data_IF_638859141844
#
_entry.id   IF_638859141844
#
_cell.length_a   1.000
_cell.length_b   1.000
_cell.length_c   1.000
_cell.angle_alpha   90.00
_cell.angle_beta   90.00
_cell.angle_gamma   90.00
#
_symmetry.space_group_name_H-M   'P 1'
#
loop_
_entity.id
_entity.type
_entity.pdbx_description
1 polymer ?
#
# COMPACT_ATOMS: atom_id res chain seq x y z
N UNK A 1 -19.35 -11.66 6.94
CA UNK A 1 -18.37 -11.05 6.75
C UNK A 1 -17.26 -12.14 6.28
N UNK A 2 -16.78 -11.88 5.58
CA UNK A 2 -15.41 -12.94 5.39
C UNK A 2 -14.07 -12.51 5.67
N UNK A 3 -13.81 -12.54 7.16
CA UNK A 3 -12.58 -12.84 8.02
C UNK A 3 -11.35 -12.78 7.13
N UNK A 4 -11.50 -12.75 5.60
CA UNK A 4 -10.39 -13.01 4.81
C UNK A 4 -10.06 -11.40 3.67
N UNK A 5 -10.50 -10.35 3.97
CA UNK A 5 -10.42 -9.77 3.78
C UNK A 5 -9.88 -8.43 4.01
N UNK A 6 -8.49 -7.68 3.84
CA UNK A 6 -8.62 -6.01 4.39
C UNK A 6 -9.04 -5.46 4.24
N UNK A 7 -10.27 -5.01 3.73
CA UNK A 7 -11.19 -3.72 3.27
C UNK A 7 -12.22 -3.92 3.83
N UNK A 8 -12.72 -3.09 5.20
CA UNK A 8 -13.92 -3.02 6.16
C UNK A 8 -15.34 -2.97 5.56
N UNK A 9 -15.95 -3.66 6.07
CA UNK A 9 -17.44 -3.05 5.89
C UNK A 9 -18.08 -4.11 4.76
N UNK A 10 -19.61 -4.38 4.18
CA UNK A 10 -19.80 -4.81 3.38
C UNK A 10 -19.46 -3.90 1.81
N UNK A 11 -19.60 -4.69 0.83
CA UNK A 11 -18.92 -3.80 -0.15
C UNK A 11 -20.34 -3.02 -0.67
N UNK A 12 -20.07 -1.49 -0.80
CA UNK A 12 -20.96 -0.17 -1.49
C UNK A 12 -21.10 -0.79 -2.38
N UNK A 13 -21.22 -1.36 -3.82
CA UNK A 13 -21.26 -1.58 -5.36
C UNK A 13 -20.34 -2.81 -5.74
N UNK A 14 -21.25 -2.90 -7.11
CA UNK A 14 -20.54 -3.83 -7.71
C UNK A 14 -19.00 -3.94 -8.50
N UNK A 15 -18.39 -2.05 -8.22
CA UNK A 15 -17.03 -2.35 -8.74
C UNK A 15 -15.92 -2.62 -7.58
N UNK A 16 -16.79 -2.42 -6.14
CA UNK A 16 -16.12 -2.71 -4.88
C UNK A 16 -15.46 -4.00 -4.87
N UNK A 17 -17.05 -4.42 -5.07
CA UNK A 17 -17.48 -6.34 -4.74
C UNK A 17 -16.70 -6.46 -5.89
N UNK A 18 -16.23 -6.88 -7.29
CA UNK A 18 -15.22 -7.03 -7.64
C UNK A 18 -13.64 -6.43 -7.44
N UNK A 19 -13.20 -5.27 -6.70
CA UNK A 19 -11.97 -5.11 -5.94
C UNK A 19 -11.88 -6.25 -5.27
N UNK A 20 -12.65 -6.40 -4.19
CA UNK A 20 -12.64 -7.22 -3.20
C UNK A 20 -12.54 -8.79 -3.18
N UNK A 21 -13.16 -9.27 -4.34
CA UNK A 21 -12.70 -10.64 -5.51
C UNK A 21 -11.66 -10.76 -5.82
N UNK A 22 -11.23 -9.68 -6.16
CA UNK A 22 -9.54 -9.87 -7.08
C UNK A 22 -8.40 -10.05 -6.04
N UNK A 23 -8.47 -9.10 -4.84
CA UNK A 23 -7.93 -9.55 -3.75
C UNK A 23 -8.10 -10.55 -3.46
N UNK A 24 -8.87 -11.27 -3.06
CA UNK A 24 -9.02 -13.04 -2.64
C UNK A 24 -8.62 -14.20 -3.70
N UNK A 25 -8.94 -13.63 -5.11
CA UNK A 25 -8.00 -14.28 -5.66
C UNK A 25 -6.83 -14.23 -6.54
N UNK A 26 -6.61 -12.99 -6.51
CA UNK A 26 -4.47 -13.03 -5.88
C UNK A 26 -3.79 -13.18 -4.88
N UNK A 27 -4.69 -13.63 -3.98
CA UNK A 27 -3.98 -14.04 -2.44
C UNK A 27 -4.29 -15.65 -2.71
N UNK A 28 -4.91 -16.42 -3.14
CA UNK A 28 -5.09 -17.81 -3.27
C UNK A 28 -4.54 -18.15 -4.65
N UNK A 29 -4.55 -17.65 -5.85
CA UNK A 29 -3.98 -18.44 -7.06
C UNK A 29 -2.94 -17.11 -7.82
N UNK A 30 -2.30 -16.55 -7.04
CA UNK A 30 -1.84 -14.67 -7.67
C UNK A 30 -2.12 -14.52 -9.00
N UNK A 31 -0.78 -13.91 -9.43
CA UNK A 31 -0.66 -12.93 -10.72
C UNK A 31 -1.45 -13.87 -12.02
N UNK A 32 -0.28 -15.15 -11.99
CA UNK A 32 -0.31 -16.20 -13.26
C UNK A 32 -1.80 -16.67 -13.24
N UNK A 33 -2.31 -17.48 -11.85
CA UNK A 33 -3.67 -18.05 -11.72
C UNK A 33 -4.85 -16.90 -12.07
N UNK A 34 -4.44 -16.10 -11.90
CA UNK A 34 -5.75 -14.88 -11.57
C UNK A 34 -6.67 -15.14 -13.05
N UNK A 35 -7.90 -15.45 -13.33
CA UNK A 35 -8.87 -15.06 -14.60
C UNK A 35 -9.85 -14.08 -14.42
N UNK A 36 -10.65 -13.99 -14.92
CA UNK A 36 -12.14 -13.16 -14.98
C UNK A 36 -13.17 -14.37 -14.30
N UNK A 37 -12.91 -15.28 -14.99
CA UNK A 37 -13.94 -16.04 -14.58
C UNK A 37 -14.05 -16.73 -12.71
N UNK A 38 -12.68 -16.33 -12.40
CA UNK A 38 -12.18 -16.59 -10.91
C UNK A 38 -13.20 -15.72 -9.94
N UNK A 39 -12.36 -14.26 -10.66
CA UNK A 39 -12.70 -12.54 -10.14
C UNK A 39 -14.43 -12.95 -9.71
N UNK A 40 -15.29 -13.18 -11.23
CA UNK A 40 -17.17 -13.20 -11.14
C UNK A 40 -16.98 -13.91 -10.08
N UNK A 41 -16.56 -15.49 -10.18
CA UNK A 41 -16.91 -16.17 -9.57
C UNK A 41 -17.09 -16.28 -7.70
N UNK A 42 -15.84 -15.65 -7.61
CA UNK A 42 -15.70 -14.88 -6.46
C UNK A 42 -16.59 -13.85 -5.87
N UNK A 43 -16.99 -13.10 -6.37
CA UNK A 43 -18.07 -11.74 -5.96
C UNK A 43 -19.18 -12.50 -6.42
N UNK A 44 -19.55 -13.34 -6.85
CA UNK A 44 -20.87 -14.03 -7.14
C UNK A 44 -21.61 -12.75 -8.23
N UNK A 45 -21.13 -12.41 -9.21
CA UNK A 45 -21.19 -11.85 -10.41
C UNK A 45 -21.43 -12.30 -11.59
N UNK A 46 -21.59 -12.16 -12.99
CA UNK A 46 -22.37 -12.94 -14.04
C UNK A 46 -20.45 -11.72 -14.79
N UNK A 47 -19.81 -12.74 -15.64
CA UNK A 47 -18.94 -12.09 -16.46
C UNK A 47 -19.39 -11.18 -17.34
N UNK A 48 -20.80 -10.87 -17.73
CA UNK A 48 -21.23 -9.61 -18.18
C UNK A 48 -21.60 -8.39 -17.30
N UNK A 49 -21.81 -8.72 -16.43
CA UNK A 49 -21.41 -7.59 -14.94
C UNK A 49 -19.79 -7.09 -15.22
N UNK A 50 -19.39 -8.18 -15.16
CA UNK A 50 -17.35 -7.75 -15.05
C UNK A 50 -17.45 -6.40 -16.41
N UNK A 51 -17.32 -7.02 -17.89
CA UNK A 51 -17.13 -6.61 -18.95
C UNK A 51 -17.81 -5.50 -19.10
N UNK A 52 -18.87 -4.73 -17.97
CA UNK A 52 -19.42 -3.61 -17.82
C UNK A 52 -18.62 -2.65 -17.45
N UNK A 53 -17.48 -2.85 -16.67
CA UNK A 53 -17.10 -1.79 -15.66
C UNK A 53 -15.21 -1.88 -16.48
N UNK A 54 -15.12 -3.27 -16.97
CA UNK A 54 -13.25 -3.61 -17.09
C UNK A 54 -13.50 -4.13 -18.37
N UNK A 55 -12.70 -4.23 -19.41
CA UNK A 55 -12.70 -4.25 -20.74
C UNK A 55 -11.62 -6.16 -20.79
N UNK A 56 -10.91 -6.13 -19.92
CA UNK A 56 -9.90 -6.70 -20.20
C UNK A 56 -9.44 -6.70 -18.42
N UNK A 57 -8.69 -8.25 -18.36
CA UNK A 57 -8.30 -8.60 -16.98
C UNK A 57 -6.82 -7.70 -16.56
N UNK A 58 -6.20 -6.84 -17.51
CA UNK A 58 -5.05 -5.61 -17.19
C UNK A 58 -5.79 -4.36 -17.06
N UNK A 59 -6.62 -3.66 -17.37
CA UNK A 59 -7.69 -2.93 -17.25
C UNK A 59 -8.32 -3.27 -15.77
N UNK A 60 -9.00 -4.20 -14.99
CA UNK A 60 -9.00 -5.04 -14.02
C UNK A 60 -7.92 -4.76 -12.75
N UNK A 61 -6.59 -4.85 -13.07
CA UNK A 61 -5.74 -5.39 -12.32
C UNK A 61 -4.98 -3.23 -12.31
N UNK A 62 -5.36 -2.61 -13.44
CA UNK A 62 -4.88 -0.87 -13.04
C UNK A 62 -5.69 -0.44 -12.02
N UNK A 63 -6.87 -0.83 -12.53
CA UNK A 63 -8.10 -0.60 -11.30
C UNK A 63 -7.93 -0.84 -10.30
N UNK A 64 -7.27 -1.79 -9.88
CA UNK A 64 -7.07 -3.00 -8.26
C UNK A 64 -6.04 -2.09 -7.85
N UNK A 65 -5.07 -1.45 -8.54
CA UNK A 65 -3.86 -0.94 -8.13
C UNK A 65 -4.42 0.50 -7.28
N UNK A 66 -4.85 1.46 -8.21
CA UNK A 66 -5.79 2.38 -7.95
C UNK A 66 -6.69 2.44 -6.65
N UNK A 67 -7.20 0.97 -6.68
CA UNK A 67 -8.31 0.84 -5.41
C UNK A 67 -7.40 1.01 -4.33
N UNK A 68 -6.41 -0.01 -4.09
CA UNK A 68 -5.17 -0.50 -3.24
C UNK A 68 -4.66 1.15 -2.54
N UNK A 69 -4.16 1.71 -3.44
CA UNK A 69 -3.76 3.03 -3.32
C UNK A 69 -5.13 4.28 -2.09
N UNK A 70 -6.08 3.99 -3.24
CA UNK A 70 -7.73 4.63 -2.42
C UNK A 70 -7.74 4.39 -0.48
N UNK A 71 -7.53 2.77 -0.62
CA UNK A 71 -7.62 2.21 0.72
C UNK A 71 -6.73 2.85 1.69
N UNK A 72 -5.31 2.64 0.93
CA UNK A 72 -4.10 3.10 1.68
C UNK A 72 -4.30 5.09 2.46
N UNK A 73 -5.26 5.64 1.44
CA UNK A 73 -5.41 7.21 2.03
C UNK A 73 -6.29 7.13 2.87
N UNK A 74 -7.21 6.13 2.51
CA UNK A 74 -8.58 6.37 3.55
C UNK A 74 -7.97 5.83 4.84
N UNK A 75 -7.34 5.01 5.04
CA UNK A 75 -6.70 4.58 6.38
C UNK A 75 -5.86 5.03 7.26
N UNK A 76 -4.86 6.09 6.01
CA UNK A 76 -4.47 7.06 6.53
C UNK A 76 -5.00 8.38 7.16
N UNK A 77 -6.04 8.84 6.42
CA UNK A 77 -7.13 9.80 6.48
C UNK A 77 -7.73 9.47 8.12
N UNK A 78 -8.23 8.30 8.35
CA UNK A 78 -8.78 7.73 9.67
C UNK A 78 -7.69 7.90 11.04
N UNK A 79 -6.43 7.92 10.72
CA UNK A 79 -5.77 7.89 11.64
C UNK A 79 -4.76 9.31 11.49
N UNK A 80 -4.75 10.32 10.53
CA UNK A 80 -4.05 11.30 11.09
C UNK A 80 -4.11 12.42 12.26
N UNK A 81 -3.65 12.65 12.77
CA UNK A 81 -3.37 14.00 13.94
C UNK A 81 -3.10 15.31 13.27
N UNK A 82 -3.22 16.33 14.62
CA UNK A 82 -2.90 17.60 14.34
C UNK A 82 -1.48 17.46 14.36
N UNK A 83 -0.94 16.31 14.80
CA UNK A 83 0.93 16.16 15.01
C UNK A 83 1.72 16.01 13.80
N UNK A 84 2.09 16.64 13.29
CA UNK A 84 2.96 16.23 12.35
C UNK A 84 3.96 14.84 12.51
N UNK A 85 4.46 14.75 13.53
CA UNK A 85 5.49 13.25 14.08
C UNK A 85 4.47 12.41 13.89
N UNK A 86 3.86 12.33 14.56
CA UNK A 86 2.50 11.27 14.69
C UNK A 86 1.93 10.86 13.13
N UNK A 87 1.52 11.95 12.13
CA UNK A 87 1.15 11.80 10.91
C UNK A 87 2.27 11.23 9.88
N UNK A 88 3.59 11.28 10.17
CA UNK A 88 4.67 11.01 9.58
C UNK A 88 4.91 9.45 10.08
N UNK A 89 4.73 9.15 11.01
CA UNK A 89 4.83 7.27 11.82
C UNK A 89 3.68 6.81 10.69
N UNK A 90 2.67 7.29 11.23
CA UNK A 90 1.16 6.69 11.13
C UNK A 90 1.31 6.50 9.80
N UNK A 91 1.64 7.27 8.40
CA UNK A 91 2.27 6.98 7.12
C UNK A 91 3.13 5.89 6.88
N UNK A 92 4.29 6.03 7.04
CA UNK A 92 5.35 4.98 7.19
C UNK A 92 4.88 3.37 7.85
N UNK A 93 4.29 3.61 9.50
CA UNK A 93 4.14 2.26 9.86
C UNK A 93 3.17 1.67 8.63
N UNK A 94 1.86 2.35 8.23
CA UNK A 94 0.88 1.79 7.37
C UNK A 94 1.37 0.85 5.70
N UNK A 95 2.70 1.46 5.49
CA UNK A 95 3.50 0.87 4.78
C UNK A 95 4.71 -0.08 5.16
N UNK A 96 5.16 -0.14 5.73
CA UNK A 96 6.15 -0.80 6.40
C UNK A 96 5.95 -1.94 7.32
N UNK A 97 4.85 -1.69 7.79
CA UNK A 97 4.40 -2.93 8.93
C UNK A 97 2.50 -2.93 8.94
N UNK A 98 1.94 -3.01 8.22
CA UNK A 98 0.48 -2.97 8.33
C UNK A 98 -0.38 -3.28 9.16
N UNK A 99 0.49 -4.79 9.92
CA UNK A 99 0.09 -5.27 10.82
C UNK A 99 0.16 -4.98 12.23
N UNK A 100 1.36 -3.54 11.83
CA UNK A 100 1.08 -2.66 13.51
C UNK A 100 -0.27 -2.16 14.15
N UNK A 101 -0.33 -1.90 13.27
CA UNK A 101 -2.36 -0.89 13.00
C UNK A 101 -3.64 -1.92 13.05
N UNK A 102 -3.31 -2.86 12.79
CA UNK A 102 -3.99 -4.58 12.92
C UNK A 102 -4.76 -5.26 13.96
N UNK A 103 -5.20 -5.35 14.54
CA UNK A 103 -5.28 -6.86 15.32
C UNK A 103 -5.67 -8.21 14.92
N UNK A 104 -4.88 -8.07 13.24
CA UNK A 104 -5.84 -9.65 12.66
C UNK A 104 -4.45 -10.88 12.86
N UNK A 105 -5.36 -11.76 12.64
CA UNK A 105 -4.51 -12.58 13.05
C UNK A 105 -3.56 -13.46 12.04
N UNK A 106 -2.34 -13.76 12.19
CA UNK A 106 -1.66 -14.81 11.33
C UNK A 106 -1.22 -15.65 10.51
N UNK A 107 -1.76 -15.93 9.22
CA UNK A 107 -0.72 -14.35 8.38
C UNK A 107 -2.28 -13.49 7.93
N UNK A 108 -1.84 -12.18 8.53
CA UNK A 108 -2.74 -11.35 8.37
C UNK A 108 -3.39 -11.13 6.83
N UNK A 109 -4.59 -10.66 6.15
CA UNK A 109 -4.92 -9.98 5.30
C UNK A 109 -3.92 -8.98 4.64
N UNK A 110 -3.59 -8.70 5.48
CA UNK A 110 -2.43 -7.46 4.88
C UNK A 110 -0.57 -8.62 4.56
N UNK A 111 0.27 -9.04 4.81
CA UNK A 111 0.71 -9.98 4.63
C UNK A 111 0.64 -10.28 2.86
N UNK A 112 -0.72 -10.87 2.73
CA UNK A 112 -1.41 -11.03 1.53
C UNK A 112 -0.90 -9.73 0.34
N UNK A 113 -1.47 -8.33 1.42
CA UNK A 113 -1.89 -7.41 0.61
C UNK A 113 0.14 -7.09 -0.51
N UNK A 114 0.77 -7.02 0.75
CA UNK A 114 2.05 -6.78 -0.01
C UNK A 114 2.81 -7.48 -1.19
N UNK A 115 2.34 -9.28 -0.62
CA UNK A 115 2.59 -10.64 -1.48
C UNK A 115 1.60 -9.92 -3.02
N UNK A 116 0.72 -9.79 -3.15
CA UNK A 116 -0.12 -9.13 -4.30
C UNK A 116 0.31 -8.14 -5.24
N UNK A 117 1.04 -7.04 -4.10
CA UNK A 117 1.54 -6.04 -4.53
C UNK A 117 2.40 -5.99 -5.56
N UNK A 118 3.50 -6.78 -4.81
CA UNK A 118 5.11 -7.59 -5.62
C UNK A 118 4.73 -7.93 -6.48
N UNK A 119 3.85 -8.83 -6.75
CA UNK A 119 3.32 -9.35 -8.13
C UNK A 119 3.30 -8.79 -9.47
N UNK A 120 1.97 -8.00 -8.72
CA UNK A 120 1.45 -6.97 -9.79
C UNK A 120 2.64 -6.01 -10.12
N UNK A 121 3.80 -5.60 -9.22
CA UNK A 121 4.71 -4.55 -9.37
C UNK A 121 5.30 -4.97 -10.55
N UNK A 122 5.98 -6.68 -10.23
CA UNK A 122 6.91 -6.90 -11.32
C UNK A 122 6.66 -7.02 -12.50
N UNK A 123 5.20 -7.16 -13.23
CA UNK A 123 4.72 -7.01 -14.39
C UNK A 123 5.30 -5.44 -15.28
N UNK A 124 5.32 -4.45 -14.09
CA UNK A 124 5.56 -3.32 -15.21
C UNK A 124 7.20 -3.09 -15.93
N UNK A 125 8.03 -4.45 -15.72
CA UNK A 125 9.08 -4.54 -16.07
C UNK A 125 8.91 -4.85 -17.52
N UNK A 126 8.13 -5.61 -18.44
CA UNK A 126 7.19 -5.95 -19.95
C UNK A 126 6.43 -5.58 -20.24
N UNK A 127 5.42 -4.49 -19.11
CA UNK A 127 4.25 -4.20 -19.31
C UNK A 127 4.45 -2.49 -18.89
N UNK A 128 4.27 -1.63 -20.04
CA UNK A 128 4.16 -0.42 -20.13
C UNK A 128 2.41 0.14 -19.17
N UNK A 129 1.76 -0.02 -19.34
CA UNK A 129 0.35 0.48 -18.69
C UNK A 129 1.04 0.04 -16.94
N UNK A 130 1.37 -1.00 -17.20
CA UNK A 130 1.25 -1.36 -15.80
C UNK A 130 2.71 -0.31 -14.84
N UNK A 131 3.81 -0.02 -16.09
CA UNK A 131 4.83 0.77 -15.53
C UNK A 131 4.25 2.25 -15.20
N UNK A 132 3.72 2.94 -16.20
CA UNK A 132 2.83 4.24 -15.86
C UNK A 132 1.91 4.28 -14.77
N UNK A 133 0.95 3.17 -14.60
CA UNK A 133 0.38 3.25 -12.94
C UNK A 133 1.60 2.85 -12.38
N UNK A 134 2.08 2.52 -11.77
CA UNK A 134 3.19 1.92 -10.67
C UNK A 134 3.71 3.47 -11.45
N UNK A 135 4.37 4.48 -11.86
CA UNK A 135 4.86 5.71 -11.95
C UNK A 135 3.79 6.70 -10.91
N UNK A 136 2.75 6.95 -11.59
CA UNK A 136 1.84 7.70 -10.89
C UNK A 136 1.41 7.56 -9.58
N UNK A 137 1.46 5.85 -8.84
CA UNK A 137 1.24 5.55 -7.44
C UNK A 137 2.61 6.09 -7.02
N UNK A 138 3.77 5.41 -7.07
CA UNK A 138 5.08 6.52 -6.53
C UNK A 138 4.90 7.52 -6.00
N UNK A 139 4.71 8.41 -7.62
CA UNK A 139 4.38 10.20 -6.97
C UNK A 139 3.56 10.36 -6.33
N UNK A 140 2.41 9.73 -5.87
CA UNK A 140 1.45 9.76 -5.03
C UNK A 140 1.93 9.50 -3.72
N UNK A 141 3.22 8.77 -3.60
CA UNK A 141 3.08 8.21 -2.64
C UNK A 141 4.40 9.28 -1.70
N UNK A 142 5.75 9.58 -2.55
CA UNK A 142 6.23 10.53 -2.56
C UNK A 142 6.03 12.19 -2.63
N UNK A 143 4.98 12.33 -2.99
CA UNK A 143 4.28 13.86 -3.03
C UNK A 143 3.55 13.84 -1.29
N UNK A 144 2.93 13.08 -1.24
CA UNK A 144 2.43 12.78 0.43
C UNK A 144 3.20 12.70 1.41
N UNK A 145 4.33 12.23 1.33
CA UNK A 145 5.62 11.91 2.69
C UNK A 145 6.22 13.18 2.42
N UNK A 146 6.39 13.63 1.44
CA UNK A 146 6.61 15.12 1.30
C UNK A 146 6.21 16.33 2.05
N UNK A 147 4.79 16.19 1.70
CA UNK A 147 3.86 17.53 2.44
C UNK A 147 3.99 17.12 3.74
N UNK A 148 3.59 15.99 4.69
CA UNK A 148 3.84 15.35 5.40
C UNK A 148 5.21 15.91 6.52
N UNK A 149 6.72 15.50 6.07
CA UNK A 149 7.48 16.05 6.38
C UNK A 149 8.02 18.13 6.10
N UNK A 150 7.67 18.36 5.24
CA UNK A 150 7.40 19.69 4.49
C UNK A 150 6.35 20.37 6.39
N UNK A 151 5.36 19.84 6.54
CA UNK A 151 4.58 20.39 7.28
C UNK A 151 5.21 20.08 8.80
N UNK A 152 5.97 19.55 9.01
CA UNK A 152 6.73 19.09 9.98
C UNK A 152 8.16 19.91 10.39
N UNK A 153 8.77 20.37 9.52
CA UNK A 153 9.60 21.41 9.33
C UNK A 153 8.46 22.87 9.55
N UNK A 154 7.59 23.17 9.04
CA UNK A 154 7.07 24.33 9.29
C UNK A 154 6.57 24.47 10.28
N UNK A 155 6.08 23.39 11.51
CA UNK A 155 5.82 22.82 12.53
C UNK A 155 7.02 23.51 14.16
N UNK A 156 8.67 23.73 13.31
CA UNK A 156 9.90 23.13 14.18
C UNK A 156 9.77 21.49 14.53
N UNK A 157 9.40 20.71 14.13
CA UNK A 157 9.04 19.41 14.88
C UNK A 157 10.71 18.87 13.97
N UNK A 158 10.70 18.77 12.08
CA UNK A 158 11.55 18.32 11.72
C UNK A 158 12.80 19.43 11.64
N UNK A 159 14.06 19.01 11.30
CA UNK A 159 14.81 19.60 10.89
C UNK A 159 14.49 19.81 9.59
N UNK A 160 15.50 21.45 9.07
CA UNK A 160 15.19 21.99 7.73
C UNK A 160 15.71 20.81 6.61
N UNK A 161 15.47 19.77 6.12
CA UNK A 161 16.12 18.74 5.24
C UNK A 161 15.24 19.06 4.05
N UNK A 162 15.78 18.64 2.40
CA UNK A 162 15.11 18.25 1.17
C UNK A 162 13.86 17.40 1.35
N UNK A 163 12.55 17.83 1.64
CA UNK A 163 11.58 17.08 1.54
C UNK A 163 11.36 16.03 0.40
N UNK A 164 11.82 16.75 -0.34
CA UNK A 164 11.33 15.67 -1.58
C UNK A 164 12.56 14.56 -1.98
N UNK A 165 13.64 14.92 -1.53
CA UNK A 165 14.14 13.81 -1.20
C UNK A 165 14.60 12.74 -0.35
N UNK A 166 13.87 13.58 0.98
CA UNK A 166 13.52 12.45 2.16
C UNK A 166 12.82 11.67 1.52
N UNK A 167 11.32 12.15 1.18
CA UNK A 167 10.58 10.75 0.79
C UNK A 167 10.99 10.36 -0.08
N UNK A 168 11.67 10.34 -1.00
CA UNK A 168 12.09 9.30 -2.25
C UNK A 168 13.34 8.03 -1.32
N UNK A 169 13.93 8.59 -0.73
CA UNK A 169 14.96 7.73 0.03
C UNK A 169 14.78 6.89 1.20
N UNK A 170 13.26 7.55 1.92
CA UNK A 170 12.43 6.62 2.81
C UNK A 170 11.74 5.90 2.22
N UNK A 171 10.87 6.27 1.09
CA UNK A 171 9.79 4.98 -0.16
C UNK A 171 10.99 4.45 -0.21
N UNK A 172 12.34 4.64 -1.02
CA UNK A 172 12.56 3.15 -2.04
C UNK A 172 13.55 2.29 -0.80
N UNK A 173 13.35 2.74 0.37
CA UNK A 173 14.17 1.95 1.52
C UNK A 173 13.03 1.13 2.00
N UNK A 174 11.53 1.57 2.59
CA UNK A 174 9.86 0.85 2.46
C UNK A 174 9.94 -0.15 1.40
N UNK A 175 10.01 0.14 -0.02
CA UNK A 175 9.90 -0.49 -1.33
C UNK A 175 10.46 -2.06 -1.74
N UNK A 176 12.09 -1.40 -0.70
CA UNK A 176 12.87 -2.75 -0.80
C UNK A 176 12.59 -3.36 0.52
N UNK A 177 12.07 -2.97 1.52
CA UNK A 177 11.85 -3.91 2.81
C UNK A 177 10.62 -4.66 2.25
N UNK A 178 9.17 -4.14 1.55
CA UNK A 178 8.27 -4.70 1.26
C UNK A 178 8.82 -6.14 0.02
N UNK A 179 9.87 -5.66 -0.81
CA UNK A 179 10.36 -6.61 -1.66
C UNK A 179 10.83 -8.08 -0.85
N UNK A 180 11.59 -7.69 0.21
CA UNK A 180 12.54 -8.74 1.18
C UNK A 180 11.56 -9.33 1.55
N UNK A 181 10.73 -8.56 2.53
CA UNK A 181 9.70 -9.57 3.38
C UNK A 181 8.95 -10.39 2.67
N UNK A 182 8.89 -10.27 1.97
CA UNK A 182 7.43 -11.38 0.42
C UNK A 182 8.36 -12.12 -0.26
N UNK A 183 9.22 -12.18 0.07
CA UNK A 183 10.55 -12.88 -1.24
C UNK A 183 11.62 -13.73 -0.06
N UNK A 184 11.14 -13.88 1.21
CA UNK A 184 12.45 -14.49 1.55
C UNK A 184 11.49 -15.29 2.98
N UNK A 185 12.27 -15.99 3.35
CA UNK A 185 11.64 -16.79 4.82
C UNK A 185 12.25 -16.43 6.34
N UNK A 186 12.48 -15.43 6.12
CA UNK A 186 13.01 -14.35 7.42
C UNK A 186 12.17 -13.24 7.34
N UNK A 187 11.51 -12.82 8.60
CA UNK A 187 11.16 -11.32 8.44
C UNK A 187 11.97 -10.42 9.22
N UNK A 188 12.67 -9.26 8.59
CA UNK A 188 13.67 -8.43 9.10
C UNK A 188 12.55 -6.75 9.50
N UNK A 189 11.73 -6.64 9.88
CA UNK A 189 10.52 -6.10 9.99
C UNK A 189 11.30 -4.97 11.22
N UNK A 190 10.91 -5.93 12.23
CA UNK A 190 11.62 -5.26 13.73
C UNK A 190 12.97 -4.30 13.83
N UNK A 191 13.98 -4.99 13.00
CA UNK A 191 15.12 -4.73 12.70
C UNK A 191 15.53 -3.31 11.88
N UNK A 192 14.53 -3.58 10.79
CA UNK A 192 14.06 -1.85 9.70
C UNK A 192 13.55 -1.06 10.04
N UNK A 193 12.36 -1.52 11.10
CA UNK A 193 11.89 -0.76 12.31
C UNK A 193 12.64 0.28 13.32
N UNK A 194 13.75 -0.58 13.23
CA UNK A 194 14.37 0.36 14.74
C UNK A 194 15.56 0.61 14.35
N UNK A 195 15.83 0.78 12.76
CA UNK A 195 16.54 1.62 11.86
C UNK A 195 16.31 2.76 11.45
N UNK A 196 14.92 2.60 11.18
CA UNK A 196 13.87 3.79 10.77
C UNK A 196 13.79 5.02 11.76
N UNK A 197 13.56 4.13 12.74
CA UNK A 197 13.61 4.94 14.44
C UNK A 197 14.50 5.58 14.63
N UNK A 198 15.59 5.47 14.51
CA UNK A 198 16.96 5.93 14.64
C UNK A 198 17.22 6.67 13.48
N UNK A 199 16.77 6.87 12.49
CA UNK A 199 17.51 7.81 11.20
C UNK A 199 15.94 8.90 12.06
N UNK A 200 14.57 8.95 12.08
CA UNK A 200 14.04 9.72 12.50
C UNK A 200 14.31 10.61 13.30
N UNK A 201 14.76 10.17 14.57
CA UNK A 201 15.54 10.90 15.80
C UNK A 201 16.98 11.56 15.38
N UNK A 202 17.90 11.15 14.68
CA UNK A 202 18.95 11.37 14.62
C UNK A 202 19.09 12.48 13.16
N UNK A 203 18.00 12.04 12.22
CA UNK A 203 18.55 12.70 11.14
C UNK A 203 17.21 14.25 10.71
N UNK A 204 16.13 13.48 10.96
CA UNK A 204 15.28 14.19 10.69
C UNK A 204 14.20 14.87 11.78
N UNK A 205 14.10 14.39 13.08
CA UNK A 205 13.72 15.34 14.40
C UNK A 205 14.27 16.41 14.73
N UNK A 206 13.75 17.24 14.69
CA UNK A 206 14.58 19.01 15.59
C UNK A 206 14.29 19.00 17.20
N UNK A 207 15.22 19.01 18.28
CA UNK A 207 15.59 18.97 19.26
C UNK A 207 15.82 20.13 19.57
N UNK A 208 14.79 21.36 20.21
CA UNK A 208 15.05 22.44 20.69
C UNK A 208 16.15 22.53 21.48
N UNK A 209 17.48 23.21 21.36
CA UNK A 209 18.31 23.47 22.43
C UNK A 209 17.61 24.32 23.96
#
# INVERSE_FOLDING_TARGET
>A
MDADTPFPGEPADSREAIMRATFLALKQYGYAGLSIQRIADKADLSKSTFYHHYDDKQDLLTAFVDYILAEFTRAFSMEASDDPLENFRTYVDLILDPESISELEDPSPATAVLGTYVELRAQAVQDETFRAKFTEIDRAFEDQLAEIIADGIAAGVFRDVDPDRTATFLLTMIAGHTFRRTTRDDDPTDAVRAEFDNYVERTLRHTPE
#
